data_IF_388873218830
#
_entry.id   IF_388873218830
#
_cell.length_a   1.000
_cell.length_b   1.000
_cell.length_c   1.000
_cell.angle_alpha   90.00
_cell.angle_beta   90.00
_cell.angle_gamma   90.00
#
_symmetry.space_group_name_H-M   'P 1'
#
loop_
_entity.id
_entity.type
_entity.pdbx_description
1 polymer ?
#
# COMPACT_ATOMS: atom_id res chain seq x y z
N UNK A 1 -64.43 -19.25 -32.70
CA UNK A 1 -63.31 -19.03 -32.23
C UNK A 1 -62.73 -19.49 -31.54
N UNK A 2 -61.43 -19.42 -31.48
CA UNK A 2 -60.48 -20.75 -30.83
C UNK A 2 -59.25 -19.95 -30.13
N UNK A 3 -59.59 -19.84 -28.55
CA UNK A 3 -58.72 -19.34 -27.87
C UNK A 3 -57.13 -20.10 -28.19
N UNK A 4 -56.39 -19.87 -28.36
CA UNK A 4 -55.17 -20.66 -28.01
C UNK A 4 -54.75 -20.02 -26.43
N UNK A 5 -54.23 -21.27 -25.86
CA UNK A 5 -53.73 -20.94 -24.54
C UNK A 5 -52.20 -20.78 -24.55
N UNK A 6 -51.79 -19.29 -25.11
CA UNK A 6 -50.23 -18.87 -24.65
C UNK A 6 -50.44 -19.18 -23.11
N UNK A 7 -49.39 -19.87 -23.07
CA UNK A 7 -48.68 -20.20 -21.49
C UNK A 7 -47.89 -19.24 -21.33
N UNK A 8 -48.00 -17.97 -20.64
CA UNK A 8 -46.98 -16.96 -20.30
C UNK A 8 -46.49 -17.11 -18.82
N UNK A 9 -45.75 -18.40 -18.93
CA UNK A 9 -44.80 -18.64 -17.75
C UNK A 9 -43.38 -18.45 -18.39
N UNK A 10 -43.13 -17.52 -17.83
CA UNK A 10 -41.25 -17.60 -18.60
C UNK A 10 -40.70 -18.88 -17.49
N UNK A 11 -39.85 -20.10 -17.90
CA UNK A 11 -39.37 -20.87 -17.86
C UNK A 11 -38.19 -20.05 -16.86
N UNK A 12 -38.71 -19.73 -15.57
CA UNK A 12 -37.29 -19.44 -14.17
C UNK A 12 -36.66 -21.20 -14.65
N UNK A 13 -35.41 -21.11 -14.83
CA UNK A 13 -34.41 -22.37 -14.35
C UNK A 13 -34.34 -22.21 -12.72
N UNK A 14 -35.56 -23.24 -12.02
CA UNK A 14 -35.07 -23.39 -10.43
C UNK A 14 -33.81 -24.08 -10.64
N UNK A 15 -32.36 -23.61 -10.86
CA UNK A 15 -31.56 -24.27 -10.63
C UNK A 15 -31.73 -24.94 -8.57
N UNK A 16 -32.00 -26.25 -9.11
CA UNK A 16 -31.70 -26.76 -7.75
C UNK A 16 -30.23 -27.58 -7.36
N UNK A 17 -29.24 -26.01 -6.88
CA UNK A 17 -28.35 -26.17 -5.90
C UNK A 17 -28.57 -27.67 -4.46
N UNK A 18 -28.53 -28.00 -4.74
CA UNK A 18 -28.89 -29.19 -3.26
C UNK A 18 -27.14 -28.77 -2.29
N UNK A 19 -27.38 -27.83 -1.78
CA UNK A 19 -25.96 -27.35 -0.38
C UNK A 19 -26.07 -28.10 0.52
N UNK A 20 -26.63 -29.05 0.97
CA UNK A 20 -26.62 -30.22 1.94
C UNK A 20 -25.27 -31.19 1.63
N UNK A 21 -24.85 -31.91 0.95
CA UNK A 21 -23.86 -32.26 0.67
C UNK A 21 -22.36 -31.27 1.22
N UNK A 22 -22.44 -30.07 0.58
CA UNK A 22 -21.70 -29.09 0.64
C UNK A 22 -21.34 -28.64 2.29
N UNK A 23 -22.50 -28.52 2.62
CA UNK A 23 -22.40 -28.13 4.23
C UNK A 23 -22.35 -28.77 5.25
N UNK A 24 -22.57 -29.90 4.66
CA UNK A 24 -21.63 -31.18 5.74
C UNK A 24 -19.68 -31.31 5.93
N UNK A 25 -19.65 -31.33 4.28
CA UNK A 25 -18.24 -31.59 4.38
C UNK A 25 -17.46 -30.12 4.68
N UNK A 26 -18.08 -28.96 5.03
CA UNK A 26 -17.58 -27.47 5.57
C UNK A 26 -17.83 -27.96 6.66
N UNK A 27 -18.97 -28.35 7.46
CA UNK A 27 -19.02 -28.47 9.02
C UNK A 27 -17.90 -29.33 9.56
N UNK A 28 -17.72 -30.91 8.74
CA UNK A 28 -16.68 -31.59 8.87
C UNK A 28 -15.17 -30.71 9.11
N UNK A 29 -15.00 -30.67 8.06
CA UNK A 29 -13.63 -29.61 7.72
C UNK A 29 -13.84 -27.94 8.18
N UNK A 30 -14.66 -28.14 8.94
CA UNK A 30 -14.61 -26.23 9.69
C UNK A 30 -13.33 -25.50 9.91
N UNK A 31 -12.41 -26.07 10.65
CA UNK A 31 -11.16 -25.93 11.06
C UNK A 31 -10.00 -25.46 9.80
N UNK A 32 -9.88 -26.70 8.60
CA UNK A 32 -9.55 -25.96 7.66
C UNK A 32 -10.16 -25.56 6.53
N UNK A 33 -11.25 -25.01 6.50
CA UNK A 33 -12.25 -24.15 5.98
C UNK A 33 -11.61 -22.78 6.52
N UNK A 34 -11.46 -22.20 8.06
CA UNK A 34 -11.09 -21.37 8.54
C UNK A 34 -9.76 -20.96 8.48
N UNK A 35 -8.82 -21.93 8.43
CA UNK A 35 -7.18 -21.54 8.16
C UNK A 35 -7.22 -21.09 6.82
N UNK A 36 -7.74 -21.76 5.83
CA UNK A 36 -7.71 -22.07 4.03
C UNK A 36 -8.14 -20.15 4.06
N UNK A 37 -9.70 -19.73 4.76
CA UNK A 37 -10.13 -18.20 4.85
C UNK A 37 -8.72 -17.34 5.53
N UNK A 38 -8.29 -17.60 6.04
CA UNK A 38 -7.20 -16.93 7.12
C UNK A 38 -5.78 -16.21 5.54
N UNK A 39 -5.91 -17.81 5.17
CA UNK A 39 -4.81 -17.74 4.35
C UNK A 39 -4.94 -16.94 2.98
N UNK A 40 -6.13 -17.25 2.66
CA UNK A 40 -7.28 -16.34 1.66
C UNK A 40 -6.79 -14.78 1.82
N UNK A 41 -7.12 -14.45 3.04
CA UNK A 41 -7.06 -13.02 3.37
C UNK A 41 -5.73 -12.53 3.42
N UNK A 42 -4.55 -13.00 4.02
CA UNK A 42 -3.35 -12.59 4.25
C UNK A 42 -3.06 -12.58 2.60
N UNK A 43 -2.77 -13.87 1.83
CA UNK A 43 -2.87 -13.53 0.67
C UNK A 43 -2.86 -12.40 -0.20
N UNK A 44 -4.86 -12.26 0.03
CA UNK A 44 -5.43 -10.91 -0.84
C UNK A 44 -4.58 -9.67 -0.37
N UNK A 45 -4.47 -9.42 1.04
CA UNK A 45 -4.28 -8.05 1.65
C UNK A 45 -2.83 -7.97 0.75
N UNK A 46 -1.47 -9.20 1.02
CA UNK A 46 -0.52 -8.69 0.55
C UNK A 46 -0.31 -8.35 -0.96
N UNK A 47 -1.36 -9.07 -1.94
CA UNK A 47 -1.33 -8.46 -3.04
C UNK A 47 -1.81 -6.97 -3.59
N UNK A 48 -2.91 -6.89 -2.58
CA UNK A 48 -3.47 -5.49 -3.14
C UNK A 48 -2.25 -4.35 -2.24
N UNK A 49 -1.19 -4.37 -1.44
CA UNK A 49 -0.44 -3.82 -0.94
C UNK A 49 0.52 -3.75 -2.05
N UNK A 50 0.86 -5.19 -2.73
CA UNK A 50 2.25 -5.07 -3.74
C UNK A 50 1.63 -4.07 -5.12
N UNK A 51 0.05 -4.44 -5.27
CA UNK A 51 0.06 -3.60 -6.37
C UNK A 51 -0.26 -1.87 -6.58
N UNK A 52 -0.78 -1.97 -5.12
CA UNK A 52 -0.25 -0.42 -4.65
C UNK A 52 0.99 0.01 -4.40
N UNK A 53 1.93 -0.47 -4.00
CA UNK A 53 3.15 -0.05 -4.30
C UNK A 53 3.75 0.13 -5.91
N UNK A 54 3.59 -0.82 -6.04
CA UNK A 54 3.79 -0.64 -8.33
C UNK A 54 3.19 -0.01 -8.73
N UNK A 55 2.02 1.06 -8.71
CA UNK A 55 1.15 1.79 -8.72
C UNK A 55 1.91 3.45 -8.56
N UNK A 56 2.28 3.28 -7.25
CA UNK A 56 3.34 4.63 -6.98
C UNK A 56 4.45 4.44 -7.37
N UNK A 57 5.14 3.43 -7.35
CA UNK A 57 6.52 3.43 -8.00
C UNK A 57 6.58 3.87 -9.58
N UNK A 58 5.60 3.37 -10.31
CA UNK A 58 5.66 3.52 -11.71
C UNK A 58 4.99 4.88 -12.11
N UNK A 59 4.48 5.76 -10.98
CA UNK A 59 3.85 7.12 -11.67
C UNK A 59 3.97 7.86 -10.01
N UNK A 60 5.33 8.10 -9.93
CA UNK A 60 5.26 8.82 -8.53
C UNK A 60 4.42 10.18 -8.47
N UNK A 61 4.05 10.92 -7.49
CA UNK A 61 3.17 11.67 -7.20
C UNK A 61 3.40 12.69 -5.95
N UNK A 62 3.02 14.13 -6.33
CA UNK A 62 3.93 14.62 -4.48
C UNK A 62 2.68 14.45 -3.42
N UNK A 63 3.03 14.29 -2.06
CA UNK A 63 2.79 13.53 -1.15
C UNK A 63 2.75 11.92 -0.96
N UNK A 64 3.67 11.42 -2.35
CA UNK A 64 3.70 9.79 -2.37
C UNK A 64 5.05 9.83 -1.05
N UNK A 65 4.63 8.56 -0.45
CA UNK A 65 5.89 8.24 0.75
C UNK A 65 6.66 6.85 0.02
N UNK A 66 7.88 7.23 0.40
CA UNK A 66 8.64 5.76 -0.44
C UNK A 66 9.35 5.51 0.95
N UNK A 67 10.14 4.48 1.43
CA UNK A 67 10.35 3.39 2.05
C UNK A 67 12.09 2.72 2.01
N UNK A 68 13.09 3.32 2.71
CA UNK A 68 14.14 2.67 2.08
C UNK A 68 15.43 2.65 2.95
N UNK A 69 15.96 1.42 2.46
CA UNK A 69 17.85 1.55 3.26
C UNK A 69 18.54 2.47 2.80
N UNK A 70 18.41 4.09 3.55
CA UNK A 70 18.93 5.23 3.56
C UNK A 70 20.80 5.11 3.07
N UNK A 71 21.33 3.82 3.60
CA UNK A 71 22.71 3.25 3.30
C UNK A 71 22.67 3.51 2.04
N UNK A 72 22.49 2.84 0.82
CA UNK A 72 22.16 3.05 -0.48
C UNK A 72 22.12 4.13 -0.98
N UNK A 73 21.70 5.38 -0.79
CA UNK A 73 21.89 6.66 -1.16
C UNK A 73 23.45 7.28 -0.33
N UNK A 74 23.67 7.38 0.79
CA UNK A 74 24.50 7.74 2.07
C UNK A 74 25.47 6.70 2.47
N UNK A 75 26.38 6.16 2.29
CA UNK A 75 27.40 4.57 2.86
C UNK A 75 27.85 4.83 4.04
N UNK A 76 28.15 6.55 4.39
CA UNK A 76 28.63 7.12 5.48
C UNK A 76 27.60 7.63 6.67
N UNK A 77 26.03 7.13 6.70
CA UNK A 77 25.01 7.20 7.39
C UNK A 77 25.08 6.05 8.46
N UNK A 78 24.63 6.13 9.12
CA UNK A 78 24.15 5.30 10.19
C UNK A 78 23.79 3.64 9.69
N UNK A 79 25.24 2.55 10.08
CA UNK A 79 24.44 1.79 9.58
C UNK A 79 23.57 0.45 10.51
N UNK A 80 23.64 1.10 11.19
CA UNK A 80 22.24 0.16 12.56
C UNK A 80 20.99 0.58 12.23
N UNK A 81 20.85 2.42 12.46
CA UNK A 81 19.45 3.06 11.72
C UNK A 81 19.32 3.51 10.21
N UNK A 82 19.24 2.75 9.06
CA UNK A 82 19.26 3.18 7.95
C UNK A 82 18.11 2.99 7.18
N UNK A 83 17.05 2.77 8.03
CA UNK A 83 15.45 2.50 7.52
C UNK A 83 14.68 3.60 7.84
N UNK A 84 14.49 4.80 6.39
CA UNK A 84 13.78 5.65 6.57
C UNK A 84 12.44 5.79 5.87
N UNK A 85 11.49 6.99 5.97
CA UNK A 85 10.69 7.07 5.11
C UNK A 85 11.19 8.74 4.35
N UNK A 86 10.59 8.77 3.08
CA UNK A 86 10.92 9.81 2.31
C UNK A 86 9.71 10.43 1.54
N UNK A 87 9.39 11.62 2.20
CA UNK A 87 8.33 12.07 1.52
C UNK A 87 8.71 12.76 0.20
N UNK A 88 8.04 12.78 -0.80
CA UNK A 88 7.70 12.85 -2.25
C UNK A 88 7.35 14.50 -2.34
N UNK A 89 8.20 15.77 -2.56
CA UNK A 89 7.65 16.95 -2.51
C UNK A 89 7.21 17.39 -3.69
N UNK A 90 8.45 16.76 -4.60
CA UNK A 90 8.26 17.59 -6.26
C UNK A 90 8.48 16.57 -7.25
N UNK A 91 7.68 16.51 -8.04
CA UNK A 91 8.23 15.46 -9.35
C UNK A 91 8.79 16.49 -10.89
N UNK A 92 9.70 16.32 -10.76
CA UNK A 92 9.86 17.23 -12.27
C UNK A 92 10.30 16.42 -13.03
N UNK A 93 10.68 17.09 -14.75
CA UNK A 93 10.85 15.67 -15.72
C UNK A 93 12.12 14.83 -15.57
N UNK A 94 12.78 15.09 -14.86
CA UNK A 94 14.35 14.58 -14.54
C UNK A 94 14.74 14.07 -12.90
N UNK A 95 14.24 14.69 -12.39
CA UNK A 95 14.56 14.96 -10.73
C UNK A 95 13.28 14.47 -9.84
N UNK A 96 13.49 13.92 -8.92
CA UNK A 96 12.17 13.87 -7.99
C UNK A 96 13.45 14.44 -6.21
N UNK A 97 12.27 15.41 -5.89
CA UNK A 97 12.48 15.76 -4.85
C UNK A 97 11.96 15.46 -3.56
N UNK A 98 12.57 15.14 -2.44
CA UNK A 98 11.96 14.17 -1.06
C UNK A 98 12.50 14.77 0.09
N UNK A 99 11.83 15.30 1.10
CA UNK A 99 12.04 15.37 2.42
C UNK A 99 12.13 13.90 3.24
N UNK A 100 13.42 13.72 3.40
CA UNK A 100 13.90 12.22 4.33
C UNK A 100 13.43 12.55 5.80
N UNK A 101 12.51 11.34 6.48
CA UNK A 101 12.50 11.02 7.59
C UNK A 101 13.79 11.36 8.53
N UNK A 102 13.67 11.64 10.02
CA UNK A 102 14.84 11.55 10.86
C UNK A 102 14.47 10.31 11.88
N UNK A 103 13.56 9.50 11.78
CA UNK A 103 13.09 8.38 12.54
C UNK A 103 13.65 7.39 11.79
N UNK A 104 14.53 6.76 12.12
CA UNK A 104 15.15 5.58 11.27
C UNK A 104 14.92 4.04 12.01
N UNK A 105 14.66 2.93 11.63
CA UNK A 105 14.38 1.84 12.11
C UNK A 105 15.80 0.91 11.84
N UNK A 106 16.13 -0.32 12.12
CA UNK A 106 16.79 -1.21 12.61
C UNK A 106 16.59 -2.08 10.80
N UNK A 107 15.60 -2.40 10.82
CA UNK A 107 15.00 -3.30 10.20
C UNK A 107 13.72 -2.53 9.14
N UNK A 108 13.58 -3.44 7.82
CA UNK A 108 12.76 -2.60 7.01
C UNK A 108 11.46 -2.96 7.98
N UNK A 109 10.40 -1.98 8.18
CA UNK A 109 9.33 -2.19 8.79
C UNK A 109 8.04 -1.51 7.66
N UNK A 110 6.70 -1.98 8.25
CA UNK A 110 6.01 -1.52 7.33
C UNK A 110 5.32 -0.16 7.37
N UNK A 111 4.78 0.52 6.22
CA UNK A 111 4.60 1.67 6.47
C UNK A 111 3.66 2.57 7.51
N UNK A 112 2.80 1.91 7.80
CA UNK A 112 2.35 2.18 8.87
C UNK A 112 2.70 2.08 10.63
N UNK A 113 3.82 1.33 10.50
CA UNK A 113 4.83 1.36 11.53
C UNK A 113 5.63 2.71 11.65
N UNK A 114 6.49 3.32 10.14
CA UNK A 114 6.71 4.90 10.31
C UNK A 114 5.72 5.83 10.33
N UNK A 115 4.50 5.38 10.18
CA UNK A 115 3.70 6.97 10.38
C UNK A 115 2.69 6.33 11.93
N UNK A 116 2.94 5.40 12.50
CA UNK A 116 2.22 5.17 13.67
C UNK A 116 2.58 6.65 14.89
N UNK A 117 1.17 6.80 15.12
CA UNK A 117 0.99 7.61 16.37
C UNK A 117 1.55 9.30 15.58
N UNK A 118 1.34 9.17 14.40
CA UNK A 118 1.00 10.95 13.75
C UNK A 118 2.45 11.33 14.20
N UNK A 119 3.40 10.39 13.59
CA UNK A 119 4.67 11.07 13.98
C UNK A 119 5.34 12.16 13.25
N UNK A 120 4.91 11.31 11.79
CA UNK A 120 4.88 13.07 10.66
C UNK A 120 4.40 13.87 11.17
N UNK A 121 3.34 14.64 12.14
CA UNK A 121 2.76 15.63 12.53
C UNK A 121 3.22 16.14 13.80
N UNK A 122 3.38 15.41 14.48
CA UNK A 122 3.68 15.35 16.23
C UNK A 122 4.96 15.46 16.50
N UNK A 123 5.90 14.69 15.75
CA UNK A 123 7.23 15.07 15.98
C UNK A 123 7.82 15.77 16.07
N UNK A 124 8.49 17.13 16.41
CA UNK A 124 9.64 18.32 16.02
C UNK A 124 10.77 17.41 15.66
N UNK A 125 10.91 18.21 14.00
CA UNK A 125 12.02 17.37 13.32
C UNK A 125 11.90 16.35 13.10
N UNK A 126 10.73 15.53 13.02
CA UNK A 126 10.65 14.09 12.31
C UNK A 126 10.95 14.24 10.69
N UNK A 127 10.94 15.59 10.05
CA UNK A 127 11.91 15.59 8.79
C UNK A 127 13.08 16.16 8.91
N UNK A 128 14.56 15.86 7.82
CA UNK A 128 15.69 16.75 8.16
C UNK A 128 15.03 17.94 7.86
N UNK A 129 16.23 19.12 7.77
CA UNK A 129 16.11 20.18 7.05
C UNK A 129 16.35 20.43 5.58
N UNK A 130 17.13 19.38 5.12
CA UNK A 130 17.65 19.46 3.75
C UNK A 130 16.66 18.69 3.08
N UNK A 131 16.90 19.06 1.22
CA UNK A 131 15.90 18.15 0.35
C UNK A 131 17.15 17.58 0.09
N UNK A 132 16.11 16.05 -0.12
CA UNK A 132 17.07 15.10 -0.96
C UNK A 132 16.38 14.96 -2.48
N UNK A 133 17.60 15.09 -3.20
CA UNK A 133 17.20 15.52 -4.54
C UNK A 133 18.12 14.30 -5.26
N UNK A 134 16.91 13.01 -6.00
CA UNK A 134 17.60 12.20 -6.65
C UNK A 134 17.13 12.53 -7.99
N UNK A 135 17.88 11.27 -9.36
CA UNK A 135 17.16 11.45 -10.25
C UNK A 135 16.19 10.12 -10.86
N UNK A 136 15.37 10.40 -11.47
CA UNK A 136 14.26 9.07 -11.99
C UNK A 136 15.58 8.07 -12.29
N UNK A 137 16.36 8.10 -12.75
CA UNK A 137 17.46 7.16 -13.14
C UNK A 137 17.50 6.55 -11.39
N UNK A 138 18.61 7.34 -10.93
CA UNK A 138 18.58 7.03 -9.47
C UNK A 138 17.44 6.05 -9.00
N UNK A 139 16.56 6.58 -9.23
CA UNK A 139 15.09 6.31 -8.49
C UNK A 139 14.90 4.70 -8.43
N UNK A 140 14.44 4.31 -9.92
CA UNK A 140 14.64 3.38 -10.51
C UNK A 140 15.80 2.17 -10.34
N UNK A 141 16.92 2.70 -10.05
CA UNK A 141 18.06 1.73 -9.62
C UNK A 141 17.79 0.87 -8.32
N UNK A 142 17.45 2.05 -7.05
CA UNK A 142 17.09 1.94 -5.73
C UNK A 142 15.68 0.86 -5.80
N UNK A 143 14.66 1.07 -6.88
CA UNK A 143 13.46 0.18 -6.95
C UNK A 143 14.34 -1.08 -7.34
N UNK A 144 14.80 -1.65 -8.39
CA UNK A 144 15.81 -2.55 -9.00
C UNK A 144 16.55 -3.25 -8.29
N UNK A 145 17.45 -2.25 -7.31
CA UNK A 145 18.05 -2.98 -6.28
C UNK A 145 17.43 -3.61 -4.78
N UNK A 146 15.93 -3.28 -4.58
CA UNK A 146 15.25 -3.28 -2.96
C UNK A 146 15.39 -2.51 -2.22
N UNK A 147 16.30 -1.23 -2.66
CA UNK A 147 16.50 -0.33 -1.35
C UNK A 147 15.28 0.23 -1.47
N UNK A 148 14.35 0.81 -2.14
CA UNK A 148 13.17 0.84 -2.01
C UNK A 148 12.54 0.05 -1.48
N UNK A 149 12.05 -0.47 -0.39
CA UNK A 149 11.78 -1.75 0.03
C UNK A 149 9.90 -1.39 -0.21
N UNK A 150 9.63 -0.32 0.03
CA UNK A 150 7.76 0.01 0.61
C UNK A 150 7.42 1.48 -0.75
N UNK A 151 6.34 1.85 -1.04
CA UNK A 151 6.02 2.73 -1.51
C UNK A 151 4.30 3.12 -1.38
N UNK A 152 3.83 4.16 -0.34
CA UNK A 152 2.16 4.46 -0.30
C UNK A 152 2.02 5.56 -0.64
N UNK A 153 0.85 6.08 -1.19
CA UNK A 153 0.64 6.98 -1.15
C UNK A 153 -1.06 7.43 -0.78
N UNK A 154 -0.75 7.86 0.23
CA UNK A 154 -2.08 8.68 0.95
C UNK A 154 -3.34 8.59 0.27
N UNK A 155 -4.42 8.16 0.74
CA UNK A 155 -5.28 8.34 0.33
C UNK A 155 -6.44 9.09 0.88
N UNK A 156 -5.77 10.51 1.71
CA UNK A 156 -6.30 11.40 1.76
C UNK A 156 -5.12 12.14 2.66
N UNK A 157 -5.27 12.05 3.79
CA UNK A 157 -3.79 12.79 4.82
C UNK A 157 -3.69 11.22 5.73
N UNK A 158 -4.16 10.10 5.19
CA UNK A 158 -3.66 9.00 6.21
C UNK A 158 -2.68 7.81 5.07
N UNK A 159 -2.10 7.18 6.13
CA UNK A 159 -1.19 6.12 5.67
C UNK A 159 -1.72 4.92 6.34
N UNK A 160 -2.44 3.67 6.29
CA UNK A 160 -3.07 2.72 6.80
C UNK A 160 -3.60 3.24 8.41
N UNK A 161 -4.52 4.07 8.20
CA UNK A 161 -5.36 5.02 9.68
C UNK A 161 -4.51 5.47 10.75
N UNK A 162 -2.99 6.23 10.30
CA UNK A 162 -2.54 7.04 10.61
C UNK A 162 -2.20 8.36 9.63
N UNK A 163 -2.40 9.88 10.71
CA UNK A 163 -2.00 10.80 9.53
C UNK A 163 -0.49 10.97 9.35
N UNK A 164 -0.38 11.40 8.32
CA UNK A 164 0.93 11.95 7.45
C UNK A 164 0.99 12.99 6.64
N UNK A 165 0.06 13.55 6.73
CA UNK A 165 -0.27 15.38 6.26
C UNK A 165 -0.94 16.16 7.45
N UNK A 166 -0.45 17.18 6.61
CA UNK A 166 -1.40 18.40 7.43
C UNK A 166 -2.43 18.68 5.96
N UNK A 167 -4.17 18.89 6.36
CA UNK A 167 -5.00 19.14 5.34
C UNK A 167 -5.09 20.08 4.15
N UNK A 168 -4.11 21.04 4.82
CA UNK A 168 -3.26 21.75 3.63
C UNK A 168 -2.24 21.78 2.57
N UNK A 169 -1.65 20.37 2.76
CA UNK A 169 -0.95 20.30 1.82
C UNK A 169 -1.55 19.35 0.78
N UNK A 170 -3.02 18.69 0.73
CA UNK A 170 -3.72 18.35 0.16
C UNK A 170 -4.24 19.05 -1.25
N UNK A 171 -4.05 20.58 -0.41
CA UNK A 171 -4.78 21.75 -1.65
C UNK A 171 -3.53 21.89 -2.35
N UNK A 172 -3.62 22.03 -3.83
CA UNK A 172 -2.72 21.97 -4.77
C UNK A 172 -2.43 23.66 -4.91
N UNK A 173 -1.11 23.66 -4.75
CA UNK A 173 -1.35 25.33 -5.44
C UNK A 173 -1.27 25.59 -6.71
#
# INVERSE_FOLDING_TARGET
MSTLPFNNNPAYLRGNFQLEPVTAVIKQHAELVCFFLIVLFFVGNAFIENSEKEKVLANPQKNDFFYIDYRTIDPLSDARFRYVPLKLLNVDNETLTFKVGNIAHTTPVSPSQHAKFDKALLLRNYYRVDDLVLSKAKVSELVASGAIYDARRPRNIYINGWMVLHLSELVPE
#
